data_IF_173326046622
#
_entry.id   IF_173326046622
#
_cell.length_a   1.000
_cell.length_b   1.000
_cell.length_c   1.000
_cell.angle_alpha   90.00
_cell.angle_beta   90.00
_cell.angle_gamma   90.00
#
_symmetry.space_group_name_H-M   'P 1'
#
loop_
_entity.id
_entity.type
_entity.pdbx_description
1 polymer ?
#
# COMPACT_ATOMS: atom_id res chain seq x y z
N UNK A 1 -25.15 -8.49 -0.97
CA UNK A 1 -23.16 -8.51 -1.78
C UNK A 1 -23.04 -8.54 -0.41
N UNK A 2 -22.21 -9.52 -0.44
CA UNK A 2 -20.97 -9.88 0.59
C UNK A 2 -19.59 -9.06 0.39
N UNK A 3 -18.83 -8.37 1.36
CA UNK A 3 -17.50 -8.20 1.22
C UNK A 3 -16.56 -8.89 2.36
N UNK A 4 -15.28 -8.91 1.45
CA UNK A 4 -14.31 -9.87 2.58
C UNK A 4 -13.32 -8.28 2.65
N UNK A 5 -12.78 -8.44 3.79
CA UNK A 5 -12.00 -7.26 3.70
C UNK A 5 -10.53 -7.78 3.75
N UNK A 6 -9.40 -8.28 3.48
CA UNK A 6 -7.88 -8.35 3.48
C UNK A 6 -6.99 -8.19 3.73
N UNK A 7 -5.41 -8.62 4.45
CA UNK A 7 -4.67 -8.04 4.29
C UNK A 7 -3.36 -8.89 4.80
N UNK A 8 -2.03 -8.93 4.44
CA UNK A 8 -0.46 -9.02 4.98
C UNK A 8 0.20 -8.99 6.08
N UNK A 9 0.65 -9.52 7.03
CA UNK A 9 1.34 -8.60 8.02
C UNK A 9 2.37 -9.24 7.98
N UNK A 10 3.81 -8.59 8.14
CA UNK A 10 4.91 -9.49 8.80
C UNK A 10 5.59 -8.55 9.65
N UNK A 11 5.94 -8.39 10.77
CA UNK A 11 7.11 -7.49 11.31
C UNK A 11 6.20 -5.91 11.09
N UNK A 12 5.08 -5.58 11.41
CA UNK A 12 3.93 -4.89 11.56
C UNK A 12 4.69 -3.79 12.61
N UNK A 13 4.93 -3.74 13.37
CA UNK A 13 4.98 -3.41 15.09
C UNK A 13 6.53 -2.87 14.97
N UNK A 14 7.71 -3.23 14.64
CA UNK A 14 8.77 -3.11 14.33
C UNK A 14 9.23 -2.80 13.12
N UNK A 15 8.42 -2.84 11.50
CA UNK A 15 8.63 -1.67 10.95
C UNK A 15 7.39 -0.46 11.09
N UNK A 16 6.71 -0.16 12.18
CA UNK A 16 5.78 1.03 12.64
C UNK A 16 4.96 1.06 11.85
N UNK A 17 4.33 -0.02 10.45
CA UNK A 17 3.41 0.31 10.16
C UNK A 17 2.43 0.16 10.54
N UNK A 18 0.89 0.91 10.21
CA UNK A 18 -0.32 1.81 10.45
C UNK A 18 -1.11 0.91 10.33
N UNK A 19 -1.07 -0.77 10.22
CA UNK A 19 -1.73 -2.08 9.86
C UNK A 19 -3.13 -1.52 10.80
N UNK A 20 -2.94 -1.33 11.93
CA UNK A 20 -4.48 -1.11 12.88
C UNK A 20 -5.18 -0.19 12.14
N UNK A 21 -4.91 0.71 11.76
CA UNK A 21 -5.43 1.75 11.22
C UNK A 21 -5.82 1.36 9.70
N UNK A 22 -5.03 0.48 9.01
CA UNK A 22 -5.48 0.05 7.70
C UNK A 22 -6.32 -0.83 7.37
N UNK A 23 -6.35 -1.98 8.77
CA UNK A 23 -7.33 -2.90 8.40
C UNK A 23 -9.05 -2.46 9.15
N UNK A 24 -9.11 -1.34 10.12
CA UNK A 24 -10.15 -0.63 10.34
C UNK A 24 -10.42 0.37 9.20
N UNK A 25 -9.73 0.96 8.43
CA UNK A 25 -10.04 1.76 7.51
C UNK A 25 -11.06 1.72 6.39
N UNK A 26 -10.91 0.18 5.99
CA UNK A 26 -12.20 -0.67 5.34
C UNK A 26 -13.19 -1.46 5.86
N UNK A 27 -12.61 -1.86 7.36
CA UNK A 27 -13.46 -2.66 7.90
C UNK A 27 -15.08 -2.42 8.37
N UNK A 28 -15.67 -0.99 8.10
CA UNK A 28 -16.94 -0.52 8.15
C UNK A 28 -17.67 -1.08 6.84
N UNK A 29 -16.48 -1.30 5.83
CA UNK A 29 -17.19 -1.76 4.31
C UNK A 29 -17.52 -3.47 3.95
N UNK A 30 -16.78 -4.00 5.05
CA UNK A 30 -16.62 -5.86 5.03
C UNK A 30 -17.70 -6.21 6.54
N UNK A 31 -18.30 -7.58 5.51
CA UNK A 31 -18.76 -8.82 6.29
C UNK A 31 -17.72 -9.64 7.23
N UNK A 32 -16.60 -9.89 6.51
CA UNK A 32 -15.66 -10.60 7.13
C UNK A 32 -13.83 -9.91 7.05
N UNK A 33 -13.27 -9.92 7.68
CA UNK A 33 -11.72 -9.63 7.06
C UNK A 33 -10.90 -10.54 7.98
N UNK A 34 -9.91 -11.19 6.46
CA UNK A 34 -8.85 -11.97 6.85
C UNK A 34 -7.70 -11.15 6.60
N UNK A 35 -7.06 -11.74 8.19
CA UNK A 35 -5.37 -11.00 8.31
C UNK A 35 -4.83 -12.24 8.08
N UNK A 36 -3.29 -12.57 7.19
CA UNK A 36 -2.49 -13.14 7.02
C UNK A 36 -1.34 -12.77 7.29
N UNK A 37 -1.04 -13.33 9.11
CA UNK A 37 0.05 -12.80 9.86
C UNK A 37 1.57 -13.80 9.57
N UNK A 38 2.30 -13.17 8.73
CA UNK A 38 3.56 -13.97 8.99
C UNK A 38 4.51 -14.34 10.34
N UNK A 39 4.90 -15.45 10.42
CA UNK A 39 5.77 -15.39 11.33
C UNK A 39 6.87 -14.18 11.84
N UNK A 40 6.72 -13.51 12.98
CA UNK A 40 6.76 -12.14 13.03
C UNK A 40 7.86 -12.22 14.62
N UNK A 41 8.74 -11.33 14.11
CA UNK A 41 9.75 -11.28 15.24
C UNK A 41 9.69 -10.38 16.49
N UNK A 42 8.24 -9.80 16.38
CA UNK A 42 8.11 -9.01 17.35
C UNK A 42 6.40 -9.18 17.54
N UNK A 43 5.90 -8.29 18.45
CA UNK A 43 4.38 -8.43 19.23
C UNK A 43 3.15 -8.55 17.88
N UNK A 44 3.77 -8.49 16.24
CA UNK A 44 2.65 -7.98 15.63
C UNK A 44 1.47 -9.07 15.52
N UNK A 45 1.62 -10.79 15.77
CA UNK A 45 0.90 -11.55 16.11
C UNK A 45 -0.50 -11.23 17.00
N UNK A 46 0.15 -10.47 18.23
CA UNK A 46 -0.82 -10.49 19.29
C UNK A 46 -1.23 -9.05 19.56
N UNK A 47 -0.34 -7.75 18.82
CA UNK A 47 -1.50 -6.97 17.76
C UNK A 47 -2.57 -7.11 17.17
N UNK A 48 -2.55 -8.36 16.47
CA UNK A 48 -3.54 -8.07 15.12
C UNK A 48 -4.60 -9.46 16.06
N UNK A 49 -4.29 -10.26 17.87
CA UNK A 49 -5.27 -10.94 17.84
C UNK A 49 -6.39 -9.86 19.28
N UNK A 50 -5.59 -9.24 19.41
CA UNK A 50 -6.17 -8.00 20.58
C UNK A 50 -7.11 -7.27 19.72
N UNK A 51 -6.77 -6.79 18.32
CA UNK A 51 -7.81 -6.44 17.38
C UNK A 51 -9.11 -7.79 17.09
N UNK A 52 -8.64 -8.86 16.55
CA UNK A 52 -9.75 -9.89 16.30
C UNK A 52 -10.54 -9.75 17.21
N UNK A 53 -10.14 -9.59 18.71
CA UNK A 53 -11.17 -9.77 20.07
C UNK A 53 -12.17 -8.87 20.13
N UNK A 54 -11.45 -7.46 19.72
CA UNK A 54 -12.29 -6.00 19.61
C UNK A 54 -13.37 -6.19 17.95
N UNK A 55 -12.86 -6.87 17.19
CA UNK A 55 -13.72 -6.71 16.28
C UNK A 55 -13.97 -8.47 15.78
N UNK A 56 -15.26 -9.05 15.84
CA UNK A 56 -15.08 -10.35 15.08
C UNK A 56 -15.69 -10.78 13.79
N UNK A 57 -15.56 -10.04 13.13
CA UNK A 57 -15.44 -10.15 11.87
C UNK A 57 -14.25 -10.52 11.33
N UNK A 58 -12.80 -9.93 11.97
CA UNK A 58 -11.33 -10.32 11.34
C UNK A 58 -11.28 -12.13 11.94
N UNK A 59 -11.05 -12.76 11.00
CA UNK A 59 -10.41 -14.06 10.95
C UNK A 59 -8.48 -13.89 10.65
N UNK A 60 -7.85 -14.55 11.76
CA UNK A 60 -6.39 -14.26 11.56
C UNK A 60 -6.12 -15.69 10.68
N UNK A 61 -5.28 -16.32 9.99
CA UNK A 61 -4.34 -17.08 9.58
C UNK A 61 -3.16 -16.59 9.39
N UNK A 62 -2.39 -18.05 10.22
CA UNK A 62 -0.90 -17.56 10.47
C UNK A 62 0.48 -18.47 9.44
N UNK A 63 1.14 -18.05 8.90
CA UNK A 63 1.75 -18.40 7.83
C UNK A 63 3.50 -18.34 8.34
N UNK A 64 3.93 -19.32 7.57
CA UNK A 64 5.35 -18.86 7.38
C UNK A 64 5.60 -18.69 6.18
N UNK A 65 6.30 -17.57 5.94
CA UNK A 65 7.15 -16.92 4.51
C UNK A 65 8.15 -17.84 4.09
N UNK A 66 7.64 -17.81 2.64
CA UNK A 66 9.49 -18.83 2.09
C UNK A 66 9.77 -17.33 1.79
N UNK A 67 10.70 -16.47 2.80
CA UNK A 67 12.00 -15.89 2.10
C UNK A 67 13.08 -16.28 1.38
N UNK A 68 13.12 -17.43 0.64
CA UNK A 68 13.65 -17.81 -0.35
C UNK A 68 13.12 -17.02 -1.43
N UNK A 69 12.07 -16.34 -1.63
CA UNK A 69 11.68 -16.38 -2.98
C UNK A 69 11.77 -14.51 -3.25
N UNK A 70 12.58 -14.26 -4.39
CA UNK A 70 13.09 -12.65 -4.45
C UNK A 70 12.06 -12.22 -5.39
N UNK A 71 12.57 -10.90 -5.62
CA UNK A 71 11.49 -9.67 -6.60
C UNK A 71 10.18 -9.50 -5.70
N UNK A 72 9.89 -9.14 -4.36
CA UNK A 72 8.87 -9.44 -3.53
C UNK A 72 8.06 -9.96 -4.10
N UNK A 73 8.25 -11.28 -4.24
CA UNK A 73 7.12 -12.47 -4.80
C UNK A 73 6.62 -13.13 -3.70
N UNK A 74 6.94 -13.13 -2.75
CA UNK A 74 6.64 -13.61 -1.25
C UNK A 74 5.08 -12.76 -0.99
N UNK A 75 5.14 -11.08 -0.68
CA UNK A 75 3.87 -10.87 -0.77
C UNK A 75 2.51 -11.00 -1.62
N UNK A 76 3.07 -11.10 -2.81
CA UNK A 76 1.66 -11.74 -3.60
C UNK A 76 1.49 -13.05 -3.50
N UNK A 77 2.49 -14.39 -3.10
CA UNK A 77 1.97 -15.59 -2.74
C UNK A 77 1.24 -15.29 -1.14
N UNK A 78 1.90 -14.83 -0.63
CA UNK A 78 1.22 -14.94 1.27
C UNK A 78 -0.16 -13.77 0.99
N UNK A 79 -0.41 -12.74 -0.16
CA UNK A 79 -1.69 -12.42 -0.30
C UNK A 79 -2.59 -12.94 -1.08
N UNK A 80 -2.54 -13.86 -1.59
CA UNK A 80 -2.95 -15.21 -2.27
C UNK A 80 -3.82 -16.60 -1.69
N UNK A 81 -2.78 -16.10 -0.41
CA UNK A 81 -3.54 -17.25 0.28
C UNK A 81 -4.29 -16.66 1.34
N UNK A 82 -4.56 -15.08 1.73
CA UNK A 82 -5.51 -14.85 2.33
C UNK A 82 -6.68 -14.32 1.29
N UNK A 83 -6.10 -13.88 0.16
CA UNK A 83 -7.56 -13.85 -0.84
C UNK A 83 -8.33 -15.12 -1.20
N UNK A 84 -7.74 -16.46 -0.71
CA UNK A 84 -8.45 -17.69 -1.05
C UNK A 84 -9.15 -18.05 0.13
N UNK A 85 -8.86 -17.48 1.42
CA UNK A 85 -10.14 -17.32 2.26
C UNK A 85 -10.85 -16.14 2.32
N UNK A 86 -10.90 -16.01 1.45
CA UNK A 86 -12.58 -14.48 1.34
C UNK A 86 -13.42 -15.42 0.99
N UNK A 87 -14.53 -14.57 1.25
CA UNK A 87 -15.79 -15.78 1.18
C UNK A 87 -17.35 -14.53 0.10
N UNK A 88 -16.72 -13.07 0.26
CA UNK A 88 -17.19 -12.46 -0.39
C UNK A 88 -17.20 -12.00 -1.82
N UNK A 89 -18.44 -11.37 -2.52
CA UNK A 89 -18.92 -11.14 -3.69
C UNK A 89 -17.59 -10.24 -3.97
N UNK A 90 -16.98 -9.61 -3.37
CA UNK A 90 -16.50 -8.70 -3.32
C UNK A 90 -14.80 -8.81 -2.07
N UNK A 91 -13.72 -8.83 -2.94
CA UNK A 91 -12.66 -9.07 -2.15
C UNK A 91 -11.77 -7.55 -1.81
N UNK A 92 -11.75 -6.67 -1.05
CA UNK A 92 -10.98 -5.62 -0.52
C UNK A 92 -9.80 -5.91 -0.26
N UNK A 93 -8.47 -5.78 -0.88
CA UNK A 93 -7.51 -6.07 -0.10
C UNK A 93 -6.75 -4.12 0.10
N UNK A 94 -6.05 -4.12 1.10
CA UNK A 94 -5.50 -3.47 1.50
C UNK A 94 -4.05 -3.64 2.54
N UNK A 95 -2.89 -2.47 2.27
CA UNK A 95 -1.83 -3.17 2.68
C UNK A 95 -1.50 -2.57 4.03
N UNK A 96 -0.34 -2.85 4.36
CA UNK A 96 -0.36 -2.59 6.30
C UNK A 96 0.05 -1.05 5.85
N UNK A 97 0.07 -0.49 4.78
CA UNK A 97 0.58 0.77 4.87
C UNK A 97 -0.19 2.25 4.12
N UNK A 98 -1.29 1.55 4.21
CA UNK A 98 -2.28 2.26 3.00
C UNK A 98 -3.98 2.22 4.19
N UNK A 99 -4.49 3.37 3.90
CA UNK A 99 -5.60 3.47 4.21
C UNK A 99 -6.99 4.33 3.22
N UNK A 100 -8.25 3.72 3.50
CA UNK A 100 -9.23 4.14 2.92
C UNK A 100 -10.24 5.67 3.75
N UNK A 101 -9.91 6.78 3.43
CA UNK A 101 -10.52 7.62 4.49
C UNK A 101 -12.41 7.44 4.12
N UNK A 102 -12.65 7.74 5.55
CA UNK A 102 -14.20 7.21 5.36
C UNK A 102 -15.36 8.07 4.52
N UNK A 103 -15.08 9.33 3.89
CA UNK A 103 -14.99 10.03 3.20
C UNK A 103 -15.61 9.42 2.08
N UNK A 104 -15.08 8.60 1.28
CA UNK A 104 -15.39 7.47 -0.07
C UNK A 104 -16.19 6.15 0.55
N UNK A 105 -16.56 5.89 1.98
CA UNK A 105 -17.51 4.85 2.33
C UNK A 105 -18.96 4.97 0.91
N UNK A 106 -19.61 5.54 0.88
CA UNK A 106 -20.33 6.04 0.31
C UNK A 106 -20.46 5.52 -1.45
N UNK A 107 -19.32 6.23 -1.93
CA UNK A 107 -19.14 5.68 -3.60
C UNK A 107 -18.25 4.66 -3.66
N UNK A 108 -17.75 4.21 -3.20
CA UNK A 108 -17.14 2.58 -2.99
C UNK A 108 -18.25 1.40 -2.74
N UNK A 109 -19.41 1.84 -1.69
CA UNK A 109 -20.20 1.24 -1.37
C UNK A 109 -21.43 1.00 -2.69
N UNK A 110 -21.76 2.11 -3.44
CA UNK A 110 -22.25 2.22 -4.11
C UNK A 110 -21.45 1.93 -5.67
N UNK A 111 -20.09 1.92 -5.98
CA UNK A 111 -20.19 1.23 -7.34
C UNK A 111 -19.36 -0.44 -6.70
N UNK A 112 -19.37 -0.78 -5.75
CA UNK A 112 -19.63 -2.40 -5.74
C UNK A 112 -21.27 -3.07 -5.91
N UNK A 113 -22.08 -1.98 -5.50
CA UNK A 113 -23.56 -2.28 -5.51
C UNK A 113 -23.70 -2.01 -7.10
N UNK A 114 -23.27 -1.35 -7.91
CA UNK A 114 -23.53 -0.81 -9.18
C UNK A 114 -22.95 -1.91 -10.27
N UNK A 115 -21.67 -2.29 -9.59
CA UNK A 115 -20.80 -3.54 -10.88
C UNK A 115 -20.99 -4.82 -10.57
N UNK A 116 -22.16 -5.21 -9.10
CA UNK A 116 -22.16 -6.67 -8.61
C UNK A 116 -22.39 -7.51 -9.91
N UNK A 117 -23.63 -7.08 -10.98
CA UNK A 117 -24.47 -8.21 -11.70
C UNK A 117 -23.89 -7.73 -13.12
N UNK A 118 -22.53 -6.83 -13.37
CA UNK A 118 -22.13 -6.32 -14.45
C UNK A 118 -20.68 -7.21 -14.72
N UNK A 119 -20.75 -8.62 -14.69
CA UNK A 119 -19.26 -9.86 -14.79
C UNK A 119 -18.29 -9.33 -15.52
N UNK A 120 -18.46 -8.59 -16.37
CA UNK A 120 -17.52 -8.19 -17.06
C UNK A 120 -16.41 -7.16 -16.28
N UNK A 121 -16.76 -6.35 -15.49
CA UNK A 121 -16.09 -6.08 -14.45
C UNK A 121 -15.63 -6.25 -13.52
N UNK A 122 -14.25 -6.79 -13.24
CA UNK A 122 -13.70 -7.57 -12.48
C UNK A 122 -12.62 -7.36 -11.02
N UNK A 123 -13.09 -5.65 -11.32
CA UNK A 123 -12.18 -5.00 -9.77
C UNK A 123 -12.45 -3.54 -10.46
N UNK A 124 -12.23 -2.76 -8.78
CA UNK A 124 -12.13 -1.71 -8.87
C UNK A 124 -10.85 -0.95 -8.90
N UNK A 125 -10.95 0.48 -9.50
CA UNK A 125 -9.44 0.73 -9.36
C UNK A 125 -9.73 2.26 -8.51
N UNK A 126 -8.86 2.26 -7.59
CA UNK A 126 -8.22 3.81 -6.97
C UNK A 126 -7.27 4.54 -7.04
N UNK A 127 -7.34 5.67 -7.36
CA UNK A 127 -6.18 6.71 -7.16
C UNK A 127 -5.51 6.65 -5.92
N UNK A 128 -4.20 7.06 -5.94
CA UNK A 128 -2.76 7.10 -5.30
C UNK A 128 -3.21 8.72 -4.74
N UNK A 129 -2.83 8.80 -3.17
CA UNK A 129 -2.18 9.66 -2.29
C UNK A 129 -0.81 9.15 -2.06
N UNK A 130 -0.21 9.72 -1.88
CA UNK A 130 1.84 8.95 -1.38
C UNK A 130 1.85 10.20 -0.58
N UNK A 131 1.86 9.78 1.01
CA UNK A 131 2.26 10.63 2.02
C UNK A 131 4.09 10.65 2.14
N UNK A 132 5.15 11.29 2.51
CA UNK A 132 5.92 10.98 2.26
C UNK A 132 6.72 12.01 3.65
N UNK A 133 7.79 11.56 4.19
CA UNK A 133 8.66 12.19 5.62
C UNK A 133 7.72 12.49 6.54
N UNK A 134 6.73 13.37 6.71
CA UNK A 134 5.42 13.31 7.31
C UNK A 134 4.52 13.14 7.36
N UNK A 135 3.37 13.38 7.48
CA UNK A 135 1.88 12.97 7.42
C UNK A 135 1.37 14.14 6.71
N UNK A 136 2.59 15.79 6.97
CA UNK A 136 1.92 16.53 6.32
C UNK A 136 2.47 17.16 4.82
N UNK A 137 3.04 16.15 4.04
CA UNK A 137 3.59 16.26 2.67
C UNK A 137 3.31 15.27 2.02
N UNK A 138 3.04 15.24 0.33
CA UNK A 138 2.65 13.98 -0.32
C UNK A 138 3.41 14.72 -1.36
N UNK A 139 3.79 13.59 -2.00
CA UNK A 139 4.55 13.09 -3.16
C UNK A 139 3.65 13.43 -4.73
N UNK A 140 3.96 14.28 -5.49
CA UNK A 140 3.49 14.95 -6.42
C UNK A 140 4.02 14.29 -7.94
N UNK A 141 5.06 12.98 -8.10
CA UNK A 141 6.23 13.21 -9.50
C UNK A 141 4.95 11.55 -9.43
N UNK A 142 3.96 11.53 -10.15
CA UNK A 142 3.52 10.62 -11.17
C UNK A 142 4.46 9.45 -11.98
N UNK A 143 5.57 9.76 -12.07
CA UNK A 143 5.92 8.83 -12.78
C UNK A 143 7.11 8.08 -11.80
N UNK A 144 7.29 8.74 -11.06
CA UNK A 144 8.13 7.63 -10.05
C UNK A 144 7.36 7.20 -9.16
N UNK A 145 5.76 7.80 -8.70
CA UNK A 145 4.89 6.75 -7.79
C UNK A 145 3.45 6.28 -8.63
N UNK A 146 3.35 5.63 -8.53
CA UNK A 146 1.80 4.97 -8.94
C UNK A 146 0.77 5.51 -8.46
N UNK A 147 -0.14 5.82 -9.97
CA UNK A 147 -1.07 6.72 -9.24
C UNK A 147 -2.31 6.38 -9.02
N UNK A 148 -2.50 4.36 -9.33
CA UNK A 148 -3.82 4.44 -9.04
C UNK A 148 -3.50 3.02 -9.39
N UNK A 149 -4.27 1.60 -8.43
CA UNK A 149 -4.34 0.03 -8.37
C UNK A 149 -5.32 -0.13 -8.22
N UNK A 150 -5.72 -1.60 -8.39
CA UNK A 150 -7.04 -1.96 -8.00
C UNK A 150 -6.70 -2.54 -6.41
N UNK A 151 -7.58 -2.75 -5.90
CA UNK A 151 -7.96 -2.48 -4.70
C UNK A 151 -9.00 -3.62 -4.11
N UNK A 152 -10.14 -3.37 -5.16
CA UNK A 152 -11.26 -4.57 -4.94
C UNK A 152 -11.25 -5.47 -5.74
N UNK A 153 -11.37 -6.82 -5.72
CA UNK A 153 -11.90 -7.59 -6.88
C UNK A 153 -12.76 -8.29 -7.02
N UNK A 154 -13.28 -9.16 -7.78
CA UNK A 154 -14.56 -10.17 -7.74
C UNK A 154 -13.47 -10.80 -6.61
N UNK A 155 -14.19 -12.87 -6.21
CA UNK A 155 -14.14 -12.96 -5.71
C UNK A 155 -13.93 -14.50 -6.95
N UNK A 156 -13.20 -14.53 -7.54
CA UNK A 156 -12.74 -15.41 -8.24
C UNK A 156 -10.98 -16.32 -8.23
N UNK A 157 -11.37 -17.35 -8.77
CA UNK A 157 -10.34 -18.43 -8.91
C UNK A 157 -9.36 -17.71 -10.12
N UNK A 158 -9.96 -17.08 -10.98
CA UNK A 158 -8.88 -16.63 -12.17
C UNK A 158 -8.43 -15.41 -12.06
N UNK A 159 -8.57 -14.71 -10.66
CA UNK A 159 -7.84 -13.92 -9.87
C UNK A 159 -6.62 -13.76 -8.86
N UNK A 160 -5.72 -13.64 -9.33
CA UNK A 160 -4.55 -13.32 -8.28
C UNK A 160 -3.77 -12.50 -8.20
N UNK A 161 -3.19 -11.89 -6.87
CA UNK A 161 -2.28 -11.11 -6.46
C UNK A 161 -0.81 -11.18 -7.65
N UNK A 162 -0.71 -10.17 -8.22
CA UNK A 162 0.88 -10.52 -8.87
C UNK A 162 1.85 -9.28 -8.53
N UNK A 163 3.01 -10.14 -8.65
CA UNK A 163 4.45 -9.43 -8.60
C UNK A 163 4.38 -9.08 -6.94
N UNK A 164 4.73 -8.20 -6.15
CA UNK A 164 4.68 -7.91 -5.07
C UNK A 164 3.55 -7.46 -4.42
N UNK A 165 2.67 -7.94 -4.88
CA UNK A 165 1.53 -7.85 -4.67
C UNK A 165 0.98 -6.64 -4.60
N UNK A 166 1.52 -5.27 -5.44
CA UNK A 166 1.12 -4.12 -5.87
C UNK A 166 -0.43 -4.35 -6.78
N UNK A 167 -0.43 -5.13 -7.51
CA UNK A 167 -1.39 -5.29 -8.81
C UNK A 167 -2.23 -6.74 -8.52
N UNK A 168 -3.47 -6.99 -9.28
CA UNK A 168 -4.19 -7.91 -9.03
C UNK A 168 -4.34 -8.42 -10.91
N UNK A 169 -3.96 -9.34 -11.47
CA UNK A 169 -4.21 -10.01 -12.71
C UNK A 169 -5.11 -11.64 -13.08
N UNK A 170 -5.34 -12.02 -13.99
CA UNK A 170 -5.56 -13.72 -14.13
C UNK A 170 -4.08 -14.34 -14.37
N UNK A 171 -4.00 -15.49 -13.65
CA UNK A 171 -2.79 -16.18 -13.88
C UNK A 171 -1.91 -16.40 -15.26
N UNK A 172 -2.54 -16.03 -15.75
CA UNK A 172 -1.70 -16.55 -17.35
C UNK A 172 -1.09 -14.78 -17.83
N UNK A 173 -1.06 -14.40 -16.50
CA UNK A 173 -0.76 -12.52 -16.68
C UNK A 173 -1.73 -11.18 -17.03
N UNK A 174 -2.29 -11.71 -17.69
CA UNK A 174 -3.42 -10.92 -18.21
C UNK A 174 -4.21 -9.96 -17.36
N UNK A 175 -4.47 -8.74 -17.71
CA UNK A 175 -4.84 -7.44 -16.71
C UNK A 175 -6.52 -7.65 -16.76
N UNK A 176 -6.93 -7.36 -15.38
CA UNK A 176 -8.38 -7.69 -15.32
C UNK A 176 -9.29 -6.24 -16.02
N UNK A 177 -10.22 -6.81 -16.14
CA UNK A 177 -10.93 -5.12 -16.98
C UNK A 177 -11.86 -4.51 -15.37
N UNK A 178 -11.25 -3.79 -15.20
CA UNK A 178 -11.70 -2.77 -13.89
C UNK A 178 -12.19 -1.73 -14.16
N UNK A 179 -13.47 -1.02 -13.39
CA UNK A 179 -14.02 0.33 -13.16
C UNK A 179 -12.98 0.96 -12.76
N UNK A 180 -12.67 2.52 -13.16
CA UNK A 180 -12.15 3.58 -12.25
C UNK A 180 -13.01 4.59 -11.27
N UNK A 181 -12.88 4.46 -9.80
CA UNK A 181 -13.80 4.87 -9.02
C UNK A 181 -13.23 6.41 -8.52
N UNK A 182 -14.61 7.11 -8.02
CA UNK A 182 -13.84 8.60 -7.53
C UNK A 182 -13.65 8.02 -5.91
N UNK A 183 -12.78 7.51 -5.88
CA UNK A 183 -11.98 7.04 -4.66
C UNK A 183 -10.61 7.08 -4.59
N UNK A 184 -9.51 7.64 -3.31
CA UNK A 184 -8.46 7.56 -3.32
C UNK A 184 -8.00 6.47 -2.09
N UNK A 185 -7.05 6.01 -2.22
CA UNK A 185 -5.97 5.33 -0.84
C UNK A 185 -5.13 5.95 -0.88
N UNK A 186 -5.29 6.68 1.03
CA UNK A 186 -3.73 7.28 0.93
C UNK A 186 -2.64 5.95 2.17
N UNK A 187 -1.76 5.92 0.97
CA UNK A 187 -0.51 5.70 1.15
C UNK A 187 0.22 6.34 2.29
N UNK A 188 0.89 5.68 3.04
CA UNK A 188 1.82 6.08 4.21
C UNK A 188 3.03 5.27 4.35
N UNK A 189 3.59 4.76 3.39
CA UNK A 189 4.78 4.25 3.24
C UNK A 189 6.01 4.64 3.52
N UNK A 190 6.61 5.92 3.07
CA UNK A 190 7.77 6.91 3.58
C UNK A 190 7.27 7.73 4.79
N UNK A 191 5.84 7.56 5.57
CA UNK A 191 5.90 7.98 6.93
C UNK A 191 6.19 7.33 8.33
N UNK A 192 7.13 7.17 8.19
CA UNK A 192 7.78 6.69 9.44
C UNK A 192 8.78 7.51 10.43
N UNK A 193 9.18 7.18 11.55
CA UNK A 193 10.76 7.78 12.33
C UNK A 193 11.73 6.96 11.06
N UNK A 194 12.72 8.22 11.45
CA UNK A 194 13.71 7.75 10.55
C UNK A 194 14.79 6.88 10.60
N UNK A 195 14.76 6.12 12.10
CA UNK A 195 15.69 5.05 12.33
C UNK A 195 15.11 3.98 11.82
N UNK A 196 13.63 4.07 11.81
CA UNK A 196 12.27 2.95 11.71
C UNK A 196 12.67 2.66 9.92
N UNK A 197 12.71 4.14 9.55
CA UNK A 197 12.50 4.06 7.94
C UNK A 197 13.84 3.80 7.12
N UNK A 198 14.70 4.14 7.65
CA UNK A 198 16.23 3.30 7.05
C UNK A 198 16.20 1.86 7.70
N UNK A 199 15.97 1.37 8.62
CA UNK A 199 16.01 -0.42 9.02
C UNK A 199 15.36 -1.19 7.52
N UNK A 200 13.53 -0.36 7.23
CA UNK A 200 12.55 -1.16 7.14
C UNK A 200 13.48 -1.25 5.74
N UNK A 201 14.20 -0.14 4.91
CA UNK A 201 14.61 0.30 3.37
C UNK A 201 15.48 -0.88 3.22
N UNK A 202 16.66 -1.20 4.09
CA UNK A 202 17.83 -1.97 4.23
C UNK A 202 17.07 -3.35 4.47
N UNK A 203 16.10 -4.25 5.06
CA UNK A 203 15.80 -5.31 5.08
C UNK A 203 14.56 -5.79 4.15
N UNK A 204 14.02 -4.58 3.58
CA UNK A 204 12.86 -4.90 2.36
C UNK A 204 14.22 -4.79 0.85
N UNK A 205 15.31 -4.22 1.02
CA UNK A 205 16.31 -4.78 -0.32
C UNK A 205 16.62 -5.87 -0.20
N UNK A 206 16.69 -6.94 0.55
CA UNK A 206 17.30 -7.88 0.56
C UNK A 206 16.25 -8.89 0.43
N UNK A 207 14.84 -8.43 0.16
CA UNK A 207 13.96 -9.20 -0.70
C UNK A 207 13.69 -8.81 -2.31
N UNK A 208 14.37 -8.08 -2.71
CA UNK A 208 14.63 -8.11 -4.15
C UNK A 208 15.94 -8.08 -4.50
N UNK A 209 17.11 -8.01 -4.03
CA UNK A 209 18.53 -8.07 -4.22
C UNK A 209 19.16 -9.16 -3.51
N UNK A 210 20.17 -9.64 -3.46
CA UNK A 210 21.15 -10.25 -2.71
C UNK A 210 22.74 -10.00 -3.37
N UNK A 211 23.95 -10.09 -2.15
CA UNK A 211 25.54 -10.42 -2.20
C UNK A 211 25.50 -8.61 -2.49
N UNK A 212 26.93 -7.86 -3.14
CA UNK A 212 27.43 -7.26 -3.21
C UNK A 212 26.25 -5.87 -3.69
N UNK A 213 25.04 -6.67 -4.46
CA UNK A 213 24.05 -5.39 -5.21
C UNK A 213 23.28 -4.56 -3.97
N UNK A 214 23.01 -5.88 -2.78
CA UNK A 214 22.27 -5.50 -1.98
C UNK A 214 22.97 -4.15 -1.38
N UNK A 215 24.39 -4.71 -0.99
CA UNK A 215 24.97 -4.18 0.01
C UNK A 215 25.34 -3.00 -0.25
N UNK A 216 25.66 -2.50 -1.58
CA UNK A 216 25.80 -1.77 -2.13
C UNK A 216 24.47 -0.59 -2.71
N UNK A 217 23.62 -1.17 -2.38
CA UNK A 217 22.41 0.29 -2.47
C UNK A 217 21.82 0.12 -1.08
N UNK A 218 22.03 -0.61 0.04
CA UNK A 218 22.21 -0.10 1.50
C UNK A 218 22.85 0.90 1.94
N UNK A 219 24.34 1.16 1.46
CA UNK A 219 25.18 1.84 1.69
C UNK A 219 24.74 3.26 1.04
N UNK A 220 24.24 3.50 0.43
CA UNK A 220 23.83 4.90 -0.28
C UNK A 220 21.96 5.36 0.42
N UNK A 221 21.64 4.54 1.16
CA UNK A 221 20.58 5.02 1.52
C UNK A 221 20.10 6.23 2.85
N UNK A 222 19.89 7.01 2.51
CA UNK A 222 18.78 8.08 3.08
C UNK A 222 17.55 7.82 4.11
N UNK A 223 17.15 8.47 4.69
CA UNK A 223 16.23 8.76 5.23
C UNK A 223 15.34 9.32 4.41
N UNK A 224 15.37 10.09 3.56
CA UNK A 224 14.57 10.81 2.37
C UNK A 224 15.22 11.19 1.52
N UNK A 225 15.45 10.61 0.18
CA UNK A 225 16.01 10.75 -0.68
C UNK A 225 15.32 11.78 -1.81
N UNK A 226 13.88 11.76 -2.08
CA UNK A 226 12.83 12.21 -3.10
C UNK A 226 12.41 13.50 -2.65
N UNK A 227 12.79 14.24 -2.32
CA UNK A 227 12.73 15.63 -2.01
C UNK A 227 11.90 16.87 -2.73
N UNK A 228 12.59 16.29 -3.99
CA UNK A 228 12.52 17.47 -5.12
C UNK A 228 10.86 17.77 -5.72
N UNK A 229 9.68 16.56 -5.52
CA UNK A 229 8.39 16.69 -5.61
C UNK A 229 7.44 16.72 -4.63
N UNK A 230 7.91 17.26 -3.58
CA UNK A 230 6.71 17.47 -2.46
C UNK A 230 5.98 18.77 -2.65
N UNK A 231 4.39 18.34 -1.58
CA UNK A 231 3.39 19.16 -1.71
C UNK A 231 3.36 19.27 -0.38
N UNK A 232 2.51 20.61 0.50
CA UNK A 232 1.62 20.26 1.48
C UNK A 232 0.29 19.61 0.97
N UNK A 233 0.19 18.78 2.09
CA UNK A 233 -0.95 18.41 2.26
C UNK A 233 -2.37 18.96 2.46
N UNK A 234 -3.70 19.29 2.17
CA UNK A 234 -4.31 20.54 1.97
C UNK A 234 -5.61 19.76 2.99
N UNK A 235 -5.88 18.54 2.89
CA UNK A 235 -7.05 17.68 3.14
C UNK A 235 -7.13 16.90 4.51
N UNK A 236 -7.68 16.22 4.96
CA UNK A 236 -7.99 15.52 5.98
C UNK A 236 -7.56 13.82 6.32
N UNK A 237 -6.86 13.69 7.08
CA UNK A 237 -6.08 12.11 7.65
C UNK A 237 -8.15 11.40 7.93
N UNK A 238 -8.09 9.74 7.23
CA UNK A 238 -8.65 9.34 7.99
C UNK A 238 -8.77 9.13 9.69
N UNK A 239 -10.03 9.41 10.09
CA UNK A 239 -10.18 9.42 11.37
C UNK A 239 -9.56 8.56 12.29
N UNK A 240 -9.10 7.39 11.93
CA UNK A 240 -8.18 6.31 12.88
C UNK A 240 -6.73 6.19 12.71
N UNK A 241 -6.34 7.82 11.94
CA UNK A 241 -5.19 7.97 12.48
C UNK A 241 -4.76 9.46 13.20
N UNK A 242 -5.87 10.09 14.09
CA UNK A 242 -5.40 10.71 14.53
C UNK A 242 -4.72 10.50 15.61
N UNK A 243 -4.94 9.65 16.39
CA UNK A 243 -4.07 9.33 17.87
C UNK A 243 -2.31 9.03 17.56
N UNK A 244 -2.33 8.51 16.27
CA UNK A 244 -0.80 7.75 15.24
C UNK A 244 -0.39 9.26 15.19
N UNK A 245 -1.11 10.11 14.75
CA UNK A 245 -0.62 11.09 14.17
C UNK A 245 -0.46 12.49 14.87
N UNK A 246 -1.23 12.07 16.43
CA UNK A 246 -0.57 13.11 17.95
C UNK A 246 0.34 12.97 18.39
N UNK A 247 0.43 11.44 18.12
CA UNK A 247 1.95 10.86 18.97
C UNK A 247 3.51 10.80 18.31
N UNK A 248 3.43 11.33 16.76
CA UNK A 248 4.63 11.58 15.81
C UNK A 248 5.25 12.79 16.61
N UNK A 249 6.35 12.58 16.78
CA UNK A 249 7.70 13.14 17.11
C UNK A 249 8.63 13.83 16.23
N UNK A 250 9.26 13.01 15.36
CA UNK A 250 10.35 13.10 14.72
C UNK A 250 9.64 14.62 13.95
N UNK A 251 10.57 15.45 13.31
CA UNK A 251 10.70 16.55 12.71
C UNK A 251 11.47 16.19 11.17
N UNK A 252 10.74 16.55 9.99
CA UNK A 252 10.75 16.19 8.79
C UNK A 252 10.74 17.55 7.83
N UNK A 253 12.48 18.19 6.89
CA UNK A 253 12.23 19.23 6.38
C UNK A 253 12.22 18.76 5.31
N UNK A 254 10.68 19.12 4.60
CA UNK A 254 10.63 19.03 3.42
C UNK A 254 11.39 19.78 2.02
N UNK A 255 11.87 20.67 2.39
CA UNK A 255 12.82 21.15 1.75
C UNK A 255 12.32 22.26 0.51
N UNK A 256 10.71 22.25 0.41
CA UNK A 256 10.10 23.35 -0.32
C UNK A 256 10.48 24.57 -0.93
N UNK A 257 11.07 25.05 -0.21
CA UNK A 257 12.05 26.43 -0.49
C UNK A 257 12.89 26.31 -1.97
N UNK A 258 14.10 24.96 -1.80
CA UNK A 258 14.37 24.88 -2.67
C UNK A 258 14.31 24.08 -3.83
N UNK A 259 12.45 23.68 -4.25
CA UNK A 259 12.23 22.98 -5.55
C UNK A 259 11.69 24.49 -6.35
N UNK A 260 11.74 23.76 -7.24
CA UNK A 260 11.07 24.34 -8.39
C UNK A 260 9.47 24.57 -8.40
N UNK A 261 9.13 25.74 -8.80
CA UNK A 261 7.31 25.70 -9.29
C UNK A 261 6.79 24.83 -9.58
N UNK A 262 5.66 24.74 -9.42
CA UNK A 262 4.88 23.89 -9.90
C UNK A 262 4.87 23.20 -11.55
N UNK A 263 4.84 24.73 -11.67
CA UNK A 263 4.46 24.39 -13.54
C UNK A 263 5.77 23.66 -14.31
N UNK A 264 6.88 24.41 -13.13
CA UNK A 264 7.75 23.81 -13.81
C UNK A 264 8.28 22.16 -13.46
N UNK A 265 8.00 21.68 -12.36
CA UNK A 265 8.20 19.94 -12.14
C UNK A 265 7.02 19.73 -13.12
N UNK A 266 5.98 20.17 -13.51
CA UNK A 266 5.19 19.70 -13.73
C UNK A 266 5.73 19.27 -15.55
N UNK A 267 6.59 20.44 -16.38
CA UNK A 267 7.06 20.04 -17.58
C UNK A 267 8.25 19.55 -17.69
N UNK A 268 9.12 19.76 -16.28
CA UNK A 268 10.43 18.82 -16.15
C UNK A 268 10.22 17.25 -15.85
N UNK A 269 9.07 16.55 -15.24
CA UNK A 269 7.84 15.34 -15.09
C UNK A 269 7.84 14.67 -16.49
N UNK A 270 7.27 15.54 -17.35
CA UNK A 270 6.76 15.46 -18.60
C UNK A 270 8.18 15.12 -19.40
N UNK A 271 9.29 15.77 -19.53
CA UNK A 271 9.87 15.53 -20.59
C UNK A 271 11.81 14.48 -19.95
N UNK A 272 11.02 14.03 -18.74
CA UNK A 272 11.99 12.79 -17.97
C UNK A 272 12.50 11.64 -19.14
N UNK A 273 11.00 11.42 -19.42
CA UNK A 273 11.50 10.15 -20.98
C UNK A 273 12.39 10.85 -21.61
N UNK A 274 12.59 11.30 -22.01
CA UNK A 274 13.46 12.03 -23.68
C UNK A 274 14.84 12.23 -22.62
N UNK A 275 14.57 12.54 -21.35
CA UNK A 275 16.18 12.89 -21.03
C UNK A 275 16.98 12.04 -20.66
N UNK A 276 16.42 10.42 -19.89
CA UNK A 276 16.99 9.18 -19.65
C UNK A 276 17.38 8.66 -20.78
N UNK A 277 16.52 8.81 -21.99
CA UNK A 277 17.31 8.27 -23.44
C UNK A 277 18.34 8.77 -23.79
N UNK A 278 18.64 10.08 -23.66
CA UNK A 278 20.22 10.30 -23.65
C UNK A 278 21.03 10.03 -22.76
N UNK A 279 20.66 10.29 -21.09
CA UNK A 279 21.99 9.44 -20.49
C UNK A 279 22.18 8.23 -20.68
N UNK A 280 21.44 7.49 -21.28
CA UNK A 280 21.67 5.80 -21.51
C UNK A 280 22.43 5.47 -22.96
N UNK A 281 23.01 6.79 -23.24
CA UNK A 281 24.23 6.08 -24.31
C UNK A 281 25.54 6.51 -24.24
N UNK A 282 26.07 7.29 -22.86
CA UNK A 282 26.66 7.34 -22.55
C UNK A 282 27.30 6.31 -21.19
#
# INVERSE_FOLDING_TARGET
MKVSGFTIIRNGVYYAYPFREAILSILPLCDEFIVNVGESDDNTLEEVRQLSKEYPKIRIIESKWDMSLKGGTVLSVETNKALKECTGDWCFYIQSDELLHEKYYGVVKEEMTKCLNNKSIEGLCFKYIHFYGSYDYIQDNYRKWYVKEVRIVRKSNNIVSWGDALDFKHPDGTKLNYKMIDAKIYHYGWVRPPDTLITKRKDFEKLYNEGEKAEKNISGFQNYDDLGNLKKFTGTHPAVMKDRISKSKWDFDPQLDKQYPDWIRAVLIFIQPLTKRFSSKK
#
